data_IF_646204896023
#
_entry.id   IF_646204896023
#
_cell.length_a   1.000
_cell.length_b   1.000
_cell.length_c   1.000
_cell.angle_alpha   90.00
_cell.angle_beta   90.00
_cell.angle_gamma   90.00
#
_symmetry.space_group_name_H-M   'P 1'
#
loop_
_entity.id
_entity.type
_entity.pdbx_description
1 polymer ?
#
# COMPACT_ATOMS: atom_id res chain seq x y z
N UNK A 1 -12.44 -0.78 -6.43
CA UNK A 1 -11.45 -0.18 -5.75
C UNK A 1 -10.09 -0.02 -6.86
N UNK A 2 -9.61 -1.30 -7.69
CA UNK A 2 -8.94 -1.43 -8.32
C UNK A 2 -8.65 -0.37 -9.79
N UNK A 3 -9.87 -0.61 -10.21
CA UNK A 3 -10.72 -0.04 -10.99
C UNK A 3 -10.51 1.17 -11.42
N UNK A 4 -10.85 2.51 -10.14
CA UNK A 4 -10.81 3.72 -10.24
C UNK A 4 -9.18 4.43 -9.83
N UNK A 5 -8.20 3.40 -10.03
CA UNK A 5 -6.94 3.97 -9.81
C UNK A 5 -6.65 4.62 -11.18
N UNK A 6 -5.65 5.97 -11.32
CA UNK A 6 -5.53 7.11 -12.21
C UNK A 6 -4.19 7.14 -12.39
N UNK A 7 -3.40 7.27 -13.52
CA UNK A 7 -2.38 7.11 -13.86
C UNK A 7 -1.22 8.28 -13.40
N UNK A 8 -0.20 8.07 -12.50
CA UNK A 8 -0.06 9.31 -11.39
C UNK A 8 -0.11 9.30 -9.83
N UNK A 9 -0.93 8.49 -9.90
CA UNK A 9 -1.36 8.49 -8.26
C UNK A 9 -0.32 7.54 -7.26
N UNK A 10 -0.16 7.82 -6.29
CA UNK A 10 0.74 7.05 -4.77
C UNK A 10 -0.61 6.67 -4.38
N UNK A 11 -0.32 5.16 -4.33
CA UNK A 11 -1.31 4.14 -4.07
C UNK A 11 -0.40 3.50 -2.49
N UNK A 12 -1.70 3.45 -1.49
CA UNK A 12 -1.01 2.34 -0.28
C UNK A 12 -1.92 1.13 -0.55
N UNK A 13 -0.91 0.26 -0.08
CA UNK A 13 -1.25 -1.42 0.02
C UNK A 13 -1.28 -1.68 1.45
N UNK A 14 -2.49 -1.93 2.25
CA UNK A 14 -2.63 -2.59 3.72
C UNK A 14 -2.64 -4.27 3.51
N UNK A 15 -1.48 -4.41 4.26
CA UNK A 15 -1.52 -5.87 4.37
C UNK A 15 -0.69 -5.97 3.05
N UNK A 16 0.58 -5.78 2.76
CA UNK A 16 0.50 -5.78 1.23
C UNK A 16 0.75 -7.72 0.87
N UNK A 17 1.21 -8.21 1.98
CA UNK A 17 1.67 -10.10 1.72
C UNK A 17 3.03 -9.63 0.88
N UNK A 18 2.71 -10.73 0.20
CA UNK A 18 4.04 -11.06 -1.31
C UNK A 18 4.06 -9.69 -2.44
N UNK A 19 3.21 -9.15 -2.58
CA UNK A 19 2.82 -7.82 -3.16
C UNK A 19 1.87 -7.75 -4.49
N UNK A 20 1.28 -8.85 -4.16
CA UNK A 20 0.50 -9.39 -5.45
C UNK A 20 -0.51 -7.61 -5.85
N UNK A 21 -1.07 -7.16 -5.22
CA UNK A 21 -1.84 -6.12 -5.25
C UNK A 21 -1.69 -5.01 -5.25
N UNK A 22 0.04 -4.48 -4.99
CA UNK A 22 0.91 -3.75 -5.21
C UNK A 22 1.11 -3.66 -6.45
N UNK A 23 1.31 -4.98 -6.97
CA UNK A 23 1.95 -4.86 -8.44
C UNK A 23 0.85 -4.54 -9.81
N UNK A 24 -0.47 -4.95 -9.08
CA UNK A 24 -1.77 -4.66 -9.72
C UNK A 24 -1.91 -3.18 -10.59
N UNK A 25 -1.90 -2.36 -8.99
CA UNK A 25 -1.81 -1.21 -9.12
C UNK A 25 -0.75 -0.17 -9.54
N UNK A 26 0.54 -0.95 -9.26
CA UNK A 26 1.65 -0.58 -10.21
C UNK A 26 1.62 0.01 -11.54
N UNK A 27 0.83 -1.52 -12.45
CA UNK A 27 0.20 -1.36 -13.53
C UNK A 27 -0.82 -0.36 -13.87
N UNK A 28 -1.46 0.09 -13.09
CA UNK A 28 -2.81 0.79 -13.34
C UNK A 28 -2.65 2.26 -13.03
N UNK A 29 -1.39 2.29 -11.91
CA UNK A 29 -0.89 3.37 -11.68
C UNK A 29 0.25 4.42 -13.01
N UNK A 30 0.76 3.24 -13.60
CA UNK A 30 2.00 3.41 -14.43
C UNK A 30 3.17 4.39 -13.83
N UNK A 31 4.30 4.80 -14.95
CA UNK A 31 5.61 4.80 -14.16
C UNK A 31 6.16 6.25 -13.66
N UNK A 32 5.24 7.18 -13.64
CA UNK A 32 4.79 8.15 -12.94
C UNK A 32 3.70 7.99 -11.66
N UNK A 33 3.38 7.02 -11.37
CA UNK A 33 2.51 6.49 -10.13
C UNK A 33 3.95 5.88 -9.37
N UNK A 34 3.15 6.06 -7.83
CA UNK A 34 4.24 5.20 -6.75
C UNK A 34 2.75 4.05 -6.33
N UNK A 35 3.33 3.00 -5.70
CA UNK A 35 3.12 2.18 -4.75
C UNK A 35 3.60 1.34 -3.45
N UNK A 36 3.02 1.90 -2.41
CA UNK A 36 3.66 1.28 -1.29
C UNK A 36 2.96 0.42 -0.74
N UNK A 37 3.60 -0.86 -0.33
CA UNK A 37 3.16 -1.74 0.61
C UNK A 37 3.67 -1.32 1.74
N UNK A 38 2.93 -2.15 2.77
CA UNK A 38 3.12 -2.30 3.98
C UNK A 38 2.60 -3.63 4.75
N UNK A 39 3.38 -4.24 5.64
CA UNK A 39 3.12 -5.69 5.80
C UNK A 39 3.89 -5.43 7.66
N UNK A 40 3.45 -6.27 8.26
CA UNK A 40 3.97 -6.31 9.75
C UNK A 40 4.76 -7.68 9.65
N UNK A 41 5.00 -8.47 9.10
CA UNK A 41 5.86 -9.54 9.35
C UNK A 41 7.24 -9.27 7.81
N UNK A 42 8.58 -9.60 9.03
CA UNK A 42 9.47 -8.90 8.10
C UNK A 42 9.81 -10.32 6.72
N UNK A 43 9.39 -11.42 6.95
CA UNK A 43 9.10 -12.85 5.53
C UNK A 43 8.40 -12.14 4.64
N UNK A 44 7.52 -11.77 5.03
CA UNK A 44 6.48 -10.99 3.49
C UNK A 44 7.48 -9.51 2.97
N UNK A 45 7.75 -8.64 3.70
CA UNK A 45 8.29 -8.10 3.07
C UNK A 45 9.66 -8.45 2.22
N UNK A 46 10.59 -9.04 2.70
CA UNK A 46 11.49 -9.76 2.11
C UNK A 46 10.78 -10.43 0.94
N UNK A 47 10.16 -10.92 0.87
CA UNK A 47 9.58 -11.97 -0.53
C UNK A 47 8.84 -10.68 -1.44
N UNK A 48 8.36 -9.43 -0.84
CA UNK A 48 7.85 -8.92 -1.93
C UNK A 48 8.60 -7.77 -2.21
N UNK A 49 9.89 -7.77 -1.70
CA UNK A 49 10.93 -7.00 -2.50
C UNK A 49 11.70 -7.62 -3.43
N UNK A 50 11.65 -8.72 -3.26
CA UNK A 50 12.33 -9.68 -4.34
C UNK A 50 11.58 -9.94 -5.22
N UNK A 51 9.95 -9.73 -5.47
CA UNK A 51 9.34 -10.48 -6.13
C UNK A 51 9.34 -8.97 -7.06
N UNK A 52 8.97 -7.91 -6.33
CA UNK A 52 9.71 -6.22 -7.39
C UNK A 52 10.88 -6.48 -7.70
N UNK A 53 11.92 -6.78 -7.59
CA UNK A 53 12.93 -7.02 -8.58
C UNK A 53 12.85 -7.95 -9.37
N UNK A 54 11.97 -9.07 -9.12
CA UNK A 54 12.39 -10.17 -10.51
C UNK A 54 11.35 -9.75 -11.61
N UNK A 55 10.29 -8.85 -11.09
CA UNK A 55 9.22 -8.18 -11.94
C UNK A 55 9.32 -6.67 -12.63
N UNK A 56 10.39 -6.49 -12.30
CA UNK A 56 10.87 -5.25 -12.88
C UNK A 56 9.91 -3.86 -12.49
N UNK A 57 9.61 -4.21 -11.39
CA UNK A 57 8.79 -2.67 -10.56
C UNK A 57 9.68 -1.68 -9.99
N UNK A 58 9.87 -0.69 -10.66
CA UNK A 58 10.89 -0.10 -9.75
C UNK A 58 10.35 1.16 -8.60
N UNK A 59 9.01 1.46 -9.38
CA UNK A 59 7.93 2.74 -8.62
C UNK A 59 7.07 1.52 -7.47
N UNK A 60 7.49 0.38 -7.10
CA UNK A 60 6.77 -0.02 -5.40
C UNK A 60 8.22 -0.21 -4.79
N UNK A 61 7.72 0.63 -3.69
CA UNK A 61 8.43 0.10 -2.11
C UNK A 61 7.41 -0.92 -0.80
N UNK A 62 8.24 -1.18 -0.27
CA UNK A 62 7.44 -2.02 0.66
C UNK A 62 8.29 -1.80 2.14
N UNK A 63 7.12 -1.85 3.26
CA UNK A 63 7.86 -0.93 3.96
C UNK A 63 7.01 -2.18 5.53
N UNK A 64 8.33 -2.08 6.46
CA UNK A 64 7.54 -3.27 8.14
C UNK A 64 7.22 -2.00 8.20
N UNK A 65 5.53 -2.71 9.11
CA UNK A 65 5.01 -1.66 9.88
C UNK A 65 3.85 -2.33 10.06
N UNK A 66 2.76 -1.76 11.33
CA UNK A 66 1.50 -2.30 11.63
C UNK A 66 0.46 -1.42 10.61
N UNK A 67 -0.37 -1.79 10.56
CA UNK A 67 -2.06 -0.91 9.77
C UNK A 67 -2.34 0.16 10.82
N UNK A 68 -2.17 -0.26 11.81
CA UNK A 68 -2.98 0.76 12.84
C UNK A 68 -1.43 1.49 13.52
N UNK A 69 -0.30 1.54 13.15
CA UNK A 69 0.51 2.46 13.22
C UNK A 69 1.26 3.15 12.02
N UNK A 70 0.87 3.42 10.46
CA UNK A 70 1.53 3.47 9.47
C UNK A 70 2.45 3.90 9.17
N UNK A 71 4.09 3.22 8.67
CA UNK A 71 5.22 4.19 8.45
C UNK A 71 5.16 5.17 7.01
N UNK A 72 4.44 6.05 7.01
CA UNK A 72 3.72 6.69 5.66
C UNK A 72 3.36 8.06 6.43
N UNK A 73 3.58 8.82 5.52
CA UNK A 73 3.57 10.68 5.61
C UNK A 73 2.04 11.14 5.69
N UNK A 74 2.05 12.23 6.38
CA UNK A 74 0.11 12.33 6.89
C UNK A 74 -0.13 12.94 5.33
N UNK A 75 -0.83 12.89 4.39
CA UNK A 75 -1.32 13.71 3.48
C UNK A 75 -0.45 13.49 2.38
N UNK A 76 -0.06 12.08 2.17
CA UNK A 76 1.20 11.58 1.11
C UNK A 76 0.64 10.60 -0.09
N UNK A 77 -0.97 10.07 0.00
CA UNK A 77 -1.16 9.19 -0.90
C UNK A 77 -2.40 9.27 -1.49
N UNK A 78 -2.56 9.11 -2.55
CA UNK A 78 -4.10 9.71 -3.46
C UNK A 78 -5.36 8.17 -3.03
N UNK A 79 -4.99 6.71 -2.80
CA UNK A 79 -5.68 6.18 -2.62
C UNK A 79 -5.02 4.94 -1.77
N UNK A 80 -6.01 4.15 -0.49
CA UNK A 80 -5.75 3.41 0.19
C UNK A 80 -6.40 2.08 -0.41
N UNK A 81 -5.99 0.97 -0.60
CA UNK A 81 -6.23 -0.16 -0.46
C UNK A 81 -5.89 -1.40 -0.15
N UNK A 82 -6.80 -2.16 0.63
CA UNK A 82 -6.46 -3.44 1.37
C UNK A 82 -7.62 -4.29 0.89
N UNK A 83 -6.91 -5.98 0.76
CA UNK A 83 -7.64 -6.83 0.62
C UNK A 83 -7.73 -7.79 2.00
N UNK A 84 -9.04 -8.45 2.65
CA UNK A 84 -8.99 -8.88 4.16
C UNK A 84 -8.29 -8.54 4.89
N UNK A 85 -7.54 -7.93 5.31
CA UNK A 85 -5.99 -7.27 5.92
C UNK A 85 -6.89 -7.19 7.32
N UNK A 86 -7.52 -6.03 7.11
CA UNK A 86 -8.36 -4.96 7.79
C UNK A 86 -9.34 -5.85 9.01
N UNK A 87 -9.69 -7.50 8.58
CA UNK A 87 -10.22 -7.83 9.22
C UNK A 87 -9.94 -8.40 10.62
N UNK A 88 -8.15 -8.61 10.66
CA UNK A 88 -7.48 -9.20 11.95
C UNK A 88 -7.01 -8.10 12.46
N UNK A 89 -6.85 -6.81 12.08
CA UNK A 89 -6.54 -5.92 12.71
C UNK A 89 -7.83 -5.92 14.24
N UNK A 90 -6.79 -5.73 15.50
CA UNK A 90 -7.67 -6.14 16.80
C UNK A 90 -8.32 -4.11 16.83
N UNK A 91 -7.62 -3.03 16.21
CA UNK A 91 -8.11 -1.91 16.81
C UNK A 91 -8.52 -1.39 15.70
N UNK A 92 -9.69 -1.79 14.69
CA UNK A 92 -10.17 -1.44 13.56
C UNK A 92 -10.39 0.16 13.51
N UNK A 93 -10.23 0.83 14.55
CA UNK A 93 -10.73 2.39 14.65
C UNK A 93 -9.05 3.52 14.34
N UNK A 94 -8.09 2.55 14.99
CA UNK A 94 -6.23 2.98 14.29
C UNK A 94 -6.19 2.55 13.28
N UNK A 95 -6.88 1.63 12.35
CA UNK A 95 -6.56 1.80 10.77
C UNK A 95 -7.15 2.80 10.23
N UNK A 96 -8.38 3.03 10.46
CA UNK A 96 -8.98 4.02 9.55
C UNK A 96 -8.65 4.90 10.13
N UNK A 97 -8.49 5.37 11.42
CA UNK A 97 -7.82 6.89 11.34
C UNK A 97 -6.71 6.94 10.90
N UNK A 98 -5.60 5.79 10.82
CA UNK A 98 -4.23 5.70 9.97
C UNK A 98 -4.57 6.00 8.47
N UNK A 99 -5.46 5.71 7.99
CA UNK A 99 -5.27 5.36 6.74
C UNK A 99 -6.12 7.13 6.37
N UNK A 100 -7.16 7.39 7.17
CA UNK A 100 -7.11 8.85 6.51
C UNK A 100 -6.10 9.84 6.99
N UNK A 101 -5.35 9.61 8.36
CA UNK A 101 -4.10 10.47 8.59
C UNK A 101 -3.51 10.64 7.37
N UNK A 102 -3.03 9.30 6.29
CA UNK A 102 -2.04 9.45 5.40
C UNK A 102 -2.74 9.87 4.02
N UNK A 103 -4.04 9.83 3.90
CA UNK A 103 -4.79 10.28 2.55
C UNK A 103 -4.62 11.79 2.60
N UNK A 104 -4.18 12.42 1.27
CA UNK A 104 -4.43 13.39 1.00
C UNK A 104 -5.70 14.42 1.12
N UNK A 105 -6.41 15.39 1.02
CA UNK A 105 -7.16 15.85 0.86
C UNK A 105 -8.42 14.92 -0.69
N UNK A 106 -8.99 14.46 -0.51
CA UNK A 106 -9.98 14.46 -1.46
C UNK A 106 -9.22 12.50 -1.99
N UNK A 107 -8.42 12.01 -1.22
CA UNK A 107 -8.02 10.59 -1.44
C UNK A 107 -9.04 9.97 -1.38
N UNK A 108 -9.10 8.70 -1.24
CA UNK A 108 -10.07 7.50 -0.78
C UNK A 108 -8.99 6.30 -0.55
#
# INVERSE_FOLDING_TARGET
ALADLKEGETVLDLGCGGGLDAFLAARRVGKTGKVIGVDMTPEMIEKARANAAKGDYPDVEFRLGQIEKLPVADGSVDAVISNCVINHSADKLAVFREALRVLKPGGR
#
